data_IF_663126148820
#
_entry.id   IF_663126148820
#
_cell.length_a   1.000
_cell.length_b   1.000
_cell.length_c   1.000
_cell.angle_alpha   90.00
_cell.angle_beta   90.00
_cell.angle_gamma   90.00
#
_symmetry.space_group_name_H-M   'P 1'
#
loop_
_entity.id
_entity.type
_entity.pdbx_description
1 polymer ?
#
# COMPACT_ATOMS: atom_id res chain seq x y z
N UNK A 1 -0.08 -2.75 -18.68
CA UNK A 1 -1.74 -2.96 -18.02
C UNK A 1 -1.79 -1.30 -17.30
N UNK A 2 -3.37 -2.14 -16.58
CA UNK A 2 -3.96 -1.05 -16.48
C UNK A 2 -4.37 -1.55 -14.72
N UNK A 3 -4.07 -0.56 -14.10
CA UNK A 3 -3.43 -0.39 -12.52
C UNK A 3 -4.02 0.39 -11.92
N UNK A 4 -4.80 -0.75 -10.75
CA UNK A 4 -5.55 0.68 -9.85
C UNK A 4 -4.39 0.90 -8.52
N UNK A 5 -4.14 1.96 -8.35
CA UNK A 5 -3.06 2.28 -6.76
C UNK A 5 -4.20 2.84 -5.95
N UNK A 6 -4.43 2.54 -4.62
CA UNK A 6 -5.44 3.33 -3.46
C UNK A 6 -4.58 4.03 -2.99
N UNK A 7 -4.81 5.11 -2.13
CA UNK A 7 -4.17 5.93 -1.60
C UNK A 7 -2.78 7.04 -2.13
N UNK A 8 -2.95 6.66 -3.85
CA UNK A 8 -2.46 7.37 -4.18
C UNK A 8 -2.22 9.18 -4.83
N UNK A 9 -3.07 10.07 -3.93
CA UNK A 9 -2.44 11.29 -4.22
C UNK A 9 -1.38 11.86 -3.19
N UNK A 10 -0.42 11.07 -2.63
CA UNK A 10 0.64 11.51 -2.28
C UNK A 10 1.55 10.36 -1.40
N UNK A 11 3.05 10.64 -1.24
CA UNK A 11 3.88 9.32 -0.71
C UNK A 11 4.16 7.85 -1.67
N UNK A 12 3.92 6.76 -1.03
CA UNK A 12 4.13 5.76 -1.61
C UNK A 12 3.68 5.44 -2.68
N UNK A 13 2.19 5.64 -2.73
CA UNK A 13 1.41 5.36 -3.87
C UNK A 13 1.14 6.24 -4.99
N UNK A 14 1.32 7.84 -4.46
CA UNK A 14 2.16 8.57 -5.96
C UNK A 14 3.55 8.51 -6.64
N UNK A 15 4.21 7.58 -5.86
CA UNK A 15 5.63 7.61 -6.32
C UNK A 15 5.63 5.90 -7.20
N UNK A 16 4.73 5.12 -6.68
CA UNK A 16 4.18 3.84 -7.41
C UNK A 16 3.47 4.75 -8.27
N UNK A 17 2.43 5.34 -8.82
CA UNK A 17 2.04 5.51 -9.87
C UNK A 17 2.43 6.30 -10.86
N UNK A 18 3.19 6.75 -10.48
CA UNK A 18 4.76 7.94 -11.33
C UNK A 18 5.40 6.68 -11.49
N UNK A 19 5.90 5.91 -11.52
CA UNK A 19 6.81 4.44 -11.18
C UNK A 19 6.64 3.81 -12.74
N UNK A 20 4.82 3.48 -12.28
CA UNK A 20 4.23 2.72 -13.39
C UNK A 20 3.64 3.36 -15.16
N UNK A 21 3.98 4.64 -14.74
CA UNK A 21 3.53 5.58 -15.87
C UNK A 21 4.32 5.57 -16.89
N UNK A 22 4.06 6.06 -18.11
CA UNK A 22 5.12 5.07 -19.37
C UNK A 22 5.08 3.96 -20.19
N UNK A 23 4.78 3.13 -18.97
CA UNK A 23 4.44 1.81 -19.09
C UNK A 23 3.11 0.87 -19.21
N UNK A 24 2.57 1.93 -18.60
CA UNK A 24 1.08 0.88 -17.79
C UNK A 24 0.58 2.09 -17.32
N UNK A 25 -0.74 2.12 -17.86
CA UNK A 25 -1.87 3.15 -17.19
C UNK A 25 -2.68 2.65 -16.37
N UNK A 26 -2.74 4.00 -14.78
CA UNK A 26 -2.90 3.97 -13.91
C UNK A 26 -4.30 4.70 -13.47
N UNK A 27 -5.12 4.37 -12.37
CA UNK A 27 -5.80 4.78 -11.69
C UNK A 27 -5.52 5.29 -10.68
N UNK A 28 -5.14 6.27 -10.33
CA UNK A 28 -5.02 7.28 -8.91
C UNK A 28 -6.51 6.99 -7.95
N UNK A 29 -6.49 6.24 -7.08
CA UNK A 29 -7.16 6.16 -6.07
C UNK A 29 -6.56 7.03 -4.93
N UNK A 30 -7.79 7.66 -4.67
CA UNK A 30 -7.97 8.76 -3.56
C UNK A 30 -9.33 8.92 -2.72
N UNK A 31 -9.51 9.38 -1.14
CA UNK A 31 -10.70 9.72 -0.86
C UNK A 31 -11.29 11.22 -0.87
N UNK A 32 -9.95 12.30 0.01
CA UNK A 32 -9.95 13.11 0.09
C UNK A 32 -9.26 14.63 -1.06
N UNK A 33 -8.38 14.05 -1.11
CA UNK A 33 -7.16 14.89 -1.99
C UNK A 33 -7.52 14.87 -3.51
N UNK A 34 -8.34 15.29 -3.96
CA UNK A 34 -8.65 15.33 -5.30
C UNK A 34 -7.70 16.15 -6.08
N UNK A 35 -7.29 17.28 -5.65
CA UNK A 35 -6.33 18.49 -6.27
C UNK A 35 -5.39 17.00 -6.45
N UNK A 36 -4.67 16.87 -5.69
CA UNK A 36 -3.55 16.01 -5.42
C UNK A 36 -3.53 14.79 -5.98
N UNK A 37 -4.26 14.14 -5.81
CA UNK A 37 -4.53 13.32 -7.47
C UNK A 37 -4.55 13.35 -8.82
N UNK A 38 -5.32 14.24 -9.21
CA UNK A 38 -5.12 15.00 -10.30
C UNK A 38 -4.05 15.87 -10.99
N UNK A 39 -3.07 16.06 -10.07
CA UNK A 39 -2.05 16.38 -10.17
C UNK A 39 -1.26 14.97 -10.12
N UNK A 40 -0.92 14.37 -10.06
CA UNK A 40 -0.65 12.60 -10.36
C UNK A 40 -1.07 12.21 -11.15
N UNK A 41 -2.33 12.23 -11.88
CA UNK A 41 -3.18 12.02 -13.12
C UNK A 41 -2.30 12.65 -14.78
N UNK A 42 -2.10 14.18 -14.40
CA UNK A 42 -1.48 14.97 -15.15
C UNK A 42 -0.05 14.64 -15.58
N UNK A 43 0.66 14.26 -13.97
CA UNK A 43 2.17 13.90 -14.16
C UNK A 43 2.41 12.37 -14.84
N UNK A 44 1.53 11.59 -15.11
CA UNK A 44 1.20 10.14 -15.38
C UNK A 44 1.39 10.19 -17.01
N UNK A 45 -0.20 10.87 -17.29
CA UNK A 45 -0.13 11.45 -18.63
C UNK A 45 0.85 12.66 -19.22
N UNK A 46 1.49 13.13 -18.63
CA UNK A 46 2.86 13.66 -19.59
C UNK A 46 3.78 12.67 -19.27
N UNK A 47 3.91 11.67 -19.05
CA UNK A 47 5.05 10.40 -19.26
C UNK A 47 4.12 9.41 -20.13
N UNK A 48 2.92 9.89 -20.85
CA UNK A 48 2.70 8.97 -21.86
C UNK A 48 1.64 7.74 -21.64
N UNK A 49 1.16 7.90 -20.67
CA UNK A 49 -0.27 6.81 -19.82
C UNK A 49 -1.01 7.37 -20.08
N UNK A 50 -2.34 6.58 -20.43
CA UNK A 50 -4.07 6.53 -19.52
C UNK A 50 -4.13 7.32 -18.47
N UNK A 51 -4.54 8.08 -17.86
CA UNK A 51 -5.11 8.24 -16.57
C UNK A 51 -5.72 8.52 -15.84
N UNK A 52 -6.28 8.14 -14.73
CA UNK A 52 -7.85 8.75 -14.28
C UNK A 52 -7.52 8.56 -12.61
N UNK A 53 -8.48 10.34 -12.23
CA UNK A 53 -7.97 10.15 -10.23
C UNK A 53 -9.76 9.45 -10.32
N UNK A 54 -9.62 8.09 -9.26
CA UNK A 54 -10.85 7.72 -9.21
C UNK A 54 -10.87 7.69 -7.38
N UNK A 55 -12.19 8.23 -7.40
CA UNK A 55 -12.22 8.61 -5.83
C UNK A 55 -13.30 7.46 -5.02
N UNK A 56 -12.38 7.31 -3.84
CA UNK A 56 -13.47 5.61 -2.81
C UNK A 56 -12.71 5.90 -1.54
N UNK A 57 -13.57 5.58 -0.60
CA UNK A 57 -13.40 5.67 1.00
C UNK A 57 -12.92 4.42 0.98
N UNK A 58 -11.69 4.04 1.18
CA UNK A 58 -11.64 2.43 1.03
C UNK A 58 -12.12 1.52 2.30
N UNK A 59 -12.90 2.38 3.58
CA UNK A 59 -13.51 2.01 4.82
C UNK A 59 -14.94 1.72 4.16
N UNK A 60 -15.74 1.81 3.46
CA UNK A 60 -16.74 1.96 2.92
C UNK A 60 -16.64 0.67 1.58
N UNK A 61 -17.24 -0.50 1.80
CA UNK A 61 -17.30 -1.23 0.54
C UNK A 61 -18.25 -0.35 -0.97
N UNK A 62 -19.12 -0.15 -0.19
CA UNK A 62 -20.05 0.33 -1.59
C UNK A 62 -19.32 1.77 -2.17
N UNK A 63 -18.83 2.28 -1.57
CA UNK A 63 -17.43 4.09 -2.19
C UNK A 63 -16.41 2.65 -2.82
N UNK A 64 -15.83 1.67 -2.60
CA UNK A 64 -14.93 0.68 -3.16
C UNK A 64 -15.69 0.13 -4.37
N UNK A 65 -16.73 -0.35 -4.22
CA UNK A 65 -17.21 -1.50 -5.31
C UNK A 65 -17.30 0.03 -6.41
N UNK A 66 -17.67 1.05 -6.35
CA UNK A 66 -17.94 1.92 -7.05
C UNK A 66 -16.25 2.88 -7.85
N UNK A 67 -15.72 2.69 -6.70
CA UNK A 67 -14.26 3.63 -7.30
C UNK A 67 -13.56 2.43 -8.22
N UNK A 68 -13.53 1.39 -8.21
CA UNK A 68 -13.06 -0.18 -9.00
C UNK A 68 -13.74 -0.02 -10.22
N UNK A 69 -15.41 -0.23 -10.67
CA UNK A 69 -15.90 0.15 -11.62
C UNK A 69 -15.07 1.13 -12.32
N UNK A 70 -15.40 2.64 -11.97
CA UNK A 70 -15.11 3.56 -12.57
C UNK A 70 -13.68 3.67 -13.40
N UNK A 71 -12.43 2.60 -12.07
CA UNK A 71 -10.98 2.58 -12.63
C UNK A 71 -11.22 1.44 -14.02
N UNK A 72 -11.93 0.46 -14.01
CA UNK A 72 -12.00 -0.77 -14.91
C UNK A 72 -12.94 -0.14 -16.30
N UNK A 73 -13.64 0.74 -15.90
CA UNK A 73 -14.32 1.43 -17.43
C UNK A 73 -13.81 2.70 -17.68
N UNK A 74 -13.03 3.52 -17.12
CA UNK A 74 -12.25 4.52 -17.75
C UNK A 74 -10.61 4.38 -18.59
N UNK A 75 -10.31 2.71 -17.99
CA UNK A 75 -9.14 2.52 -18.23
C UNK A 75 -9.00 1.01 -19.27
N UNK A 76 -10.58 0.69 -19.62
CA UNK A 76 -10.65 -0.23 -20.62
C UNK A 76 -10.88 -1.77 -19.85
N UNK A 77 -10.67 -1.81 -18.46
CA UNK A 77 -10.21 -2.94 -17.59
C UNK A 77 -9.55 -2.90 -16.49
N UNK A 78 -8.96 -3.88 -15.70
CA UNK A 78 -8.07 -4.09 -14.73
C UNK A 78 -7.03 -5.53 -14.82
N UNK A 79 -6.01 -4.64 -14.46
CA UNK A 79 -4.65 -6.23 -14.93
C UNK A 79 -4.26 -6.01 -13.21
N UNK A 80 -3.79 -5.43 -12.88
CA UNK A 80 -3.64 -5.14 -11.23
C UNK A 80 -4.05 -3.67 -10.59
N UNK A 81 -4.06 -5.07 -8.88
CA UNK A 81 -4.07 -3.65 -7.89
C UNK A 81 -2.99 -3.53 -6.86
N UNK A 82 -2.95 -2.21 -6.65
CA UNK A 82 -2.27 -2.08 -5.76
C UNK A 82 -3.28 -1.18 -4.24
N UNK A 83 -2.85 -2.03 -3.19
CA UNK A 83 -3.36 -1.64 -1.92
C UNK A 83 -2.42 -1.29 -1.37
N UNK A 84 -2.20 0.46 -1.29
CA UNK A 84 -1.20 1.12 -0.75
C UNK A 84 -2.31 2.12 0.53
N UNK A 85 -3.76 2.51 0.22
CA UNK A 85 -4.23 3.11 1.08
C UNK A 85 -3.56 2.45 2.47
N UNK A 86 -3.34 3.53 3.59
CA UNK A 86 -3.36 3.64 5.15
C UNK A 86 -2.64 4.68 5.73
N UNK A 87 -2.89 4.02 7.02
CA UNK A 87 -3.45 5.34 8.36
C UNK A 87 -1.99 4.50 9.44
N UNK A 88 -1.40 5.82 10.23
CA UNK A 88 -1.17 5.00 10.81
C UNK A 88 -1.56 5.72 12.12
N UNK A 89 -1.49 5.77 13.47
CA UNK A 89 -2.20 6.37 14.34
C UNK A 89 -1.55 5.95 16.15
N UNK A 90 0.04 6.35 15.78
CA UNK A 90 0.83 5.93 17.26
C UNK A 90 0.59 6.35 18.43
N UNK A 91 0.59 5.01 19.10
CA UNK A 91 -0.04 5.37 20.79
C UNK A 91 0.46 3.66 21.72
N UNK A 92 0.86 4.30 22.70
CA UNK A 92 0.85 2.97 23.23
C UNK A 92 -0.44 2.42 23.97
N UNK A 93 0.15 0.75 24.41
CA UNK A 93 -1.49 0.56 24.57
C UNK A 93 -2.42 0.92 25.85
N UNK A 94 -1.98 1.65 26.48
CA UNK A 94 -2.96 2.39 27.62
C UNK A 94 -3.48 3.45 27.03
N UNK A 95 -2.88 4.11 25.67
CA UNK A 95 -3.44 5.62 25.33
C UNK A 95 -4.95 5.01 23.91
N UNK A 96 -4.66 3.54 23.19
CA UNK A 96 -5.42 3.22 22.45
C UNK A 96 -6.62 2.57 22.97
N UNK A 97 -7.76 3.34 22.11
CA UNK A 97 -9.33 3.30 21.92
C UNK A 97 -9.47 2.91 21.33
N UNK A 98 -10.73 2.33 21.63
CA UNK A 98 -11.41 1.17 20.91
C UNK A 98 -11.61 1.95 19.16
N UNK A 99 -11.95 2.85 19.25
CA UNK A 99 -12.70 3.87 17.68
C UNK A 99 -11.14 4.01 17.30
N UNK A 100 -9.74 3.97 17.86
CA UNK A 100 -8.66 4.42 17.07
C UNK A 100 -8.11 3.43 16.54
N UNK A 101 -8.20 2.04 17.54
CA UNK A 101 -7.78 0.58 16.91
C UNK A 101 -8.83 -0.06 15.44
N UNK A 102 -10.25 0.35 15.96
CA UNK A 102 -11.08 0.00 14.71
C UNK A 102 -10.91 0.59 13.19
N UNK A 103 -10.65 1.89 13.74
CA UNK A 103 -10.31 3.31 12.31
C UNK A 103 -8.84 2.69 11.85
N UNK A 104 -7.89 2.18 12.52
CA UNK A 104 -6.46 1.61 11.22
C UNK A 104 -6.78 0.01 10.81
N UNK A 105 -7.61 -1.06 11.91
CA UNK A 105 -7.56 -2.12 10.73
C UNK A 105 -8.55 -1.91 10.04
N UNK A 106 -9.89 -0.90 10.03
CA UNK A 106 -11.03 -0.97 9.12
C UNK A 106 -10.04 0.21 7.70
N UNK A 107 -9.10 0.83 7.82
CA UNK A 107 -8.33 1.33 6.73
C UNK A 107 -7.48 0.58 6.10
N UNK A 108 -6.44 0.18 6.81
CA UNK A 108 -5.51 -0.51 6.36
C UNK A 108 -5.67 -2.20 6.41
N UNK A 109 -6.17 -2.75 7.12
CA UNK A 109 -6.65 -4.11 6.60
C UNK A 109 -8.51 -4.75 5.30
N UNK A 110 -9.18 -4.23 6.49
CA UNK A 110 -10.60 -4.02 6.08
C UNK A 110 -10.85 -3.19 4.30
N UNK A 111 -10.20 -2.47 4.51
CA UNK A 111 -10.36 -1.69 3.57
C UNK A 111 -9.27 -2.16 2.09
N UNK A 112 -7.61 -3.11 2.39
CA UNK A 112 -7.38 -3.62 1.08
C UNK A 112 -7.78 -4.50 0.85
N UNK A 113 -9.10 -5.32 2.05
CA UNK A 113 -9.91 -6.78 1.46
C UNK A 113 -11.10 -5.81 0.48
N UNK A 114 -11.51 -5.18 1.27
CA UNK A 114 -12.58 -4.73 0.07
C UNK A 114 -12.37 -4.07 -1.13
N UNK A 115 -11.26 -3.85 -1.45
CA UNK A 115 -10.73 -3.10 -3.16
C UNK A 115 -10.15 -4.51 -3.45
N UNK A 116 -9.47 -5.38 -2.90
CA UNK A 116 -9.04 -6.54 -3.80
C UNK A 116 -10.59 -7.81 -4.13
N UNK A 117 -11.66 -8.00 -3.32
CA UNK A 117 -12.56 -8.54 -3.19
C UNK A 117 -13.18 -7.37 -4.48
N UNK A 118 -13.54 -6.23 -4.63
CA UNK A 118 -14.23 -6.31 -5.68
C UNK A 118 -13.41 -5.84 -6.71
N UNK A 119 -11.69 -5.93 -7.18
CA UNK A 119 -11.70 -6.11 -8.35
C UNK A 119 -11.10 -7.67 -8.42
N UNK A 120 -11.02 -8.23 -8.06
CA UNK A 120 -11.22 -9.90 -8.17
C UNK A 120 -11.96 -10.26 -9.46
N UNK A 121 -12.89 -9.88 -9.53
CA UNK A 121 -13.86 -10.15 -10.89
C UNK A 121 -13.39 -9.63 -12.30
N UNK A 122 -12.40 -8.45 -12.01
CA UNK A 122 -11.91 -7.76 -13.39
C UNK A 122 -10.72 -8.08 -13.58
N UNK A 123 -9.95 -8.53 -12.96
CA UNK A 123 -8.78 -9.26 -13.23
C UNK A 123 -8.45 -9.76 -13.67
N UNK A 124 -7.43 -9.75 -15.19
CA UNK A 124 -7.29 -11.05 -16.49
C UNK A 124 -6.93 -11.90 -15.85
N UNK A 125 -6.88 -13.29 -16.28
CA UNK A 125 -5.95 -13.61 -16.12
C UNK A 125 -4.66 -13.86 -16.39
N UNK A 126 -4.12 -14.06 -15.18
CA UNK A 126 -2.28 -13.72 -14.69
C UNK A 126 -2.30 -11.87 -14.65
N UNK A 127 -3.65 -11.83 -13.47
CA UNK A 127 -3.87 -10.47 -13.16
C UNK A 127 -2.83 -10.25 -11.48
N UNK A 128 -2.24 -8.98 -11.05
CA UNK A 128 -1.50 -8.78 -10.02
C UNK A 128 -2.31 -8.31 -8.65
N UNK A 129 -2.22 -8.49 -7.20
CA UNK A 129 -2.17 -8.01 -6.32
C UNK A 129 -0.90 -7.53 -5.60
N UNK A 130 -0.92 -6.54 -5.41
CA UNK A 130 0.05 -6.04 -4.26
C UNK A 130 -0.13 -5.48 -3.01
N UNK A 131 0.00 -5.99 -2.34
CA UNK A 131 -0.40 -5.39 -0.24
C UNK A 131 1.12 -4.63 -0.21
N UNK A 132 0.88 -3.09 0.03
CA UNK A 132 1.77 -2.23 0.98
C UNK A 132 2.08 -2.44 2.24
N UNK A 133 2.54 -3.39 2.75
CA UNK A 133 2.72 -3.72 4.52
C UNK A 133 3.58 -2.51 4.61
N UNK A 134 4.06 -3.33 5.79
CA UNK A 134 5.35 -2.34 6.91
C UNK A 134 6.11 -3.44 7.44
N UNK A 135 7.36 -3.15 7.92
CA UNK A 135 7.84 -3.76 8.92
C UNK A 135 7.30 -3.92 10.28
N UNK A 136 6.27 -2.79 10.57
CA UNK A 136 5.40 -2.88 11.69
C UNK A 136 4.71 -4.36 11.71
N UNK A 137 4.36 -5.02 10.79
CA UNK A 137 3.52 -6.37 10.46
C UNK A 137 4.78 -7.61 10.39
N UNK A 138 6.09 -7.64 10.41
CA UNK A 138 6.99 -8.13 10.69
C UNK A 138 7.68 -8.63 11.95
N UNK A 139 8.00 -7.45 12.16
CA UNK A 139 8.78 -7.09 13.39
C UNK A 139 8.13 -6.26 14.47
N UNK A 140 7.01 -5.69 14.73
CA UNK A 140 6.27 -4.98 15.26
C UNK A 140 6.77 -3.22 15.21
N UNK A 141 6.25 -2.21 16.22
CA UNK A 141 6.23 -0.86 16.16
C UNK A 141 5.48 -0.70 17.53
N UNK A 142 5.76 0.61 17.86
CA UNK A 142 4.67 1.39 18.67
C UNK A 142 3.57 1.70 18.18
N UNK A 143 2.37 1.15 18.02
CA UNK A 143 1.13 0.94 17.63
C UNK A 143 0.93 -0.39 17.35
N UNK A 144 -0.13 -1.07 18.48
CA UNK A 144 -0.71 -2.07 18.24
C UNK A 144 -1.62 -2.86 16.54
N UNK A 145 -2.16 -1.68 17.03
CA UNK A 145 -3.47 -1.49 16.04
C UNK A 145 -2.86 -1.44 13.94
N UNK A 146 -1.65 -0.55 14.34
CA UNK A 146 -0.85 -0.62 13.07
C UNK A 146 -0.01 -2.05 12.28
N UNK A 147 0.26 -2.22 13.64
CA UNK A 147 1.13 -3.55 13.87
C UNK A 147 0.50 -4.86 12.96
N UNK A 148 -0.79 -4.92 13.86
CA UNK A 148 -1.76 -5.97 13.84
C UNK A 148 -2.84 -5.95 12.69
N UNK A 149 -2.72 -4.49 12.00
CA UNK A 149 -3.52 -4.29 10.56
C UNK A 149 -2.44 -4.96 9.60
N UNK A 150 -1.08 -4.38 10.03
CA UNK A 150 0.09 -5.04 8.25
C UNK A 150 0.24 -6.34 8.61
N UNK A 151 0.31 -6.88 9.93
CA UNK A 151 0.63 -8.47 9.46
C UNK A 151 -0.52 -9.08 9.18
N UNK A 152 -2.05 -8.23 9.61
CA UNK A 152 -3.23 -9.34 8.81
C UNK A 152 -2.99 -9.10 7.13
N UNK A 153 -2.46 -8.44 6.64
CA UNK A 153 -2.25 -8.38 5.20
C UNK A 153 -1.01 -9.30 4.63
N UNK A 154 -0.08 -9.73 5.33
CA UNK A 154 0.54 -10.92 4.93
C UNK A 154 -0.10 -12.09 5.16
N UNK A 155 -1.09 -12.30 6.26
CA UNK A 155 -2.14 -13.65 5.56
C UNK A 155 -2.88 -13.39 4.71
N UNK A 156 -3.51 -12.57 4.71
CA UNK A 156 -4.15 -11.88 3.39
C UNK A 156 -3.44 -12.65 2.13
N UNK A 157 -1.73 -11.94 1.74
CA UNK A 157 -1.36 -11.87 0.35
C UNK A 157 -1.50 -13.80 0.11
N UNK A 158 -0.71 -14.44 1.24
CA UNK A 158 -0.37 -15.78 1.35
C UNK A 158 -1.94 -16.82 1.15
N UNK A 159 -2.92 -16.03 1.86
CA UNK A 159 -4.40 -16.59 1.74
C UNK A 159 -4.30 -16.82 0.12
N UNK A 160 -4.96 -15.62 -0.59
CA UNK A 160 -5.14 -15.02 -1.56
C UNK A 160 -3.77 -15.43 -2.62
N UNK A 161 -2.88 -15.62 -2.57
CA UNK A 161 -1.88 -16.47 -3.44
C UNK A 161 -2.27 -18.10 -3.63
N UNK A 162 -2.68 -18.96 -2.60
CA UNK A 162 -2.77 -20.20 -2.93
C UNK A 162 -4.41 -20.38 -3.27
N UNK A 163 -5.47 -19.49 -3.25
CA UNK A 163 -6.73 -19.37 -3.27
C UNK A 163 -7.01 -18.97 -4.65
N UNK A 164 -6.33 -18.21 -5.71
CA UNK A 164 -6.22 -17.79 -6.90
C UNK A 164 -4.90 -18.18 -7.92
N UNK A 165 -3.99 -18.71 -7.29
CA UNK A 165 -2.77 -18.91 -7.85
C UNK A 165 -3.02 -19.67 -9.20
N UNK A 166 -3.98 -21.04 -9.10
CA UNK A 166 -4.21 -21.58 -10.06
C UNK A 166 -5.19 -21.10 -11.31
N UNK A 167 -5.52 -19.82 -11.00
CA UNK A 167 -6.49 -18.82 -11.78
C UNK A 167 -5.30 -17.97 -12.86
N UNK A 168 -4.09 -18.14 -12.25
CA UNK A 168 -2.45 -17.44 -12.54
C UNK A 168 -2.52 -15.75 -12.07
N UNK A 169 -3.54 -15.75 -10.76
CA UNK A 169 -3.45 -14.56 -10.28
C UNK A 169 -2.42 -14.32 -9.52
N UNK A 170 -1.58 -13.59 -9.05
CA UNK A 170 0.08 -12.92 -8.55
C UNK A 170 -0.82 -12.41 -7.24
N UNK A 171 -0.21 -12.71 -6.05
CA UNK A 171 -0.49 -12.09 -4.66
C UNK A 171 1.04 -11.91 -3.83
N UNK A 172 1.19 -10.51 -3.57
CA UNK A 172 2.74 -10.38 -3.14
C UNK A 172 2.66 -9.24 -2.17
N UNK A 173 3.27 -8.58 -1.30
CA UNK A 173 3.21 -7.36 -0.55
C UNK A 173 4.50 -6.89 -0.46
N UNK A 174 4.84 -5.89 -0.63
CA UNK A 174 6.49 -5.06 0.25
C UNK A 174 5.83 -4.66 1.77
N UNK A 175 7.10 -4.91 2.05
CA UNK A 175 7.43 -4.42 3.71
C UNK A 175 8.04 -3.72 3.71
N UNK A 176 7.99 -2.23 3.69
CA UNK A 176 8.52 -1.11 4.18
C UNK A 176 8.99 -1.06 5.56
N UNK A 177 10.61 0.04 5.58
CA UNK A 177 11.07 0.18 6.69
C UNK A 177 10.86 1.60 6.54
N UNK A 178 11.45 2.57 7.31
CA UNK A 178 11.14 4.36 7.22
C UNK A 178 11.07 4.44 5.80
N UNK A 179 10.51 5.66 5.21
CA UNK A 179 9.79 6.19 4.13
C UNK A 179 9.92 7.72 4.70
N UNK A 180 10.86 8.24 3.82
CA UNK A 180 10.65 9.95 4.07
C UNK A 180 8.59 10.37 3.59
N UNK A 181 8.16 10.51 4.12
CA UNK A 181 6.83 10.45 4.25
C UNK A 181 6.06 11.62 5.62
N UNK A 182 4.72 12.06 5.18
CA UNK A 182 4.36 12.94 6.16
C UNK A 182 3.90 11.70 7.43
N UNK A 183 3.60 10.66 6.86
CA UNK A 183 3.46 9.57 8.08
C UNK A 183 4.44 8.94 9.41
N UNK A 184 5.77 8.66 8.23
CA UNK A 184 6.91 8.73 8.98
C UNK A 184 7.47 9.75 10.12
N UNK A 185 6.80 10.88 9.62
CA UNK A 185 7.61 12.50 10.79
C UNK A 185 6.37 12.59 11.59
N UNK A 186 5.19 12.08 11.65
CA UNK A 186 4.07 11.74 12.66
C UNK A 186 4.45 10.53 13.54
N UNK A 187 4.71 9.05 13.06
CA UNK A 187 5.57 8.35 13.61
C UNK A 187 7.09 8.68 14.79
N UNK A 188 7.80 9.21 13.95
CA UNK A 188 8.98 9.84 14.62
C UNK A 188 8.74 10.69 15.19
N UNK A 189 8.07 11.63 15.18
CA UNK A 189 8.04 12.91 16.53
C UNK A 189 6.87 11.93 18.03
N UNK A 190 6.03 11.42 17.78
CA UNK A 190 6.10 10.78 18.50
C UNK A 190 6.23 9.90 19.49
N UNK A 191 7.33 8.93 19.03
CA UNK A 191 8.41 8.46 19.50
C UNK A 191 9.38 8.53 20.12
N UNK A 192 9.80 10.18 19.60
CA UNK A 192 10.53 11.03 20.36
C UNK A 192 9.35 11.63 21.78
N UNK A 193 8.24 12.37 21.76
CA UNK A 193 7.51 12.21 22.65
C UNK A 193 7.65 11.50 23.77
N UNK A 194 7.42 10.57 23.91
CA UNK A 194 7.34 9.39 24.26
C UNK A 194 8.83 8.97 25.14
N UNK A 195 9.95 9.39 24.07
CA UNK A 195 10.86 8.59 24.69
C UNK A 195 11.24 7.54 24.53
N UNK A 196 11.19 7.18 23.43
CA UNK A 196 10.64 5.64 23.18
C UNK A 196 12.70 4.87 23.18
N UNK A 197 13.15 4.33 23.97
CA UNK A 197 14.25 3.61 24.23
C UNK A 197 14.31 2.66 23.17
N UNK A 198 13.48 1.74 22.69
CA UNK A 198 13.37 0.57 21.52
C UNK A 198 13.97 1.43 20.33
N UNK A 199 13.75 2.42 19.86
CA UNK A 199 13.73 3.06 18.97
C UNK A 199 15.44 3.38 17.99
N UNK A 200 16.48 3.45 19.21
CA UNK A 200 18.10 3.55 18.67
C UNK A 200 18.33 1.76 18.34
N UNK A 201 17.22 1.08 18.82
CA UNK A 201 17.35 -0.66 18.06
C UNK A 201 17.04 -1.01 17.34
N UNK A 202 16.16 -0.20 15.92
CA UNK A 202 15.54 -0.05 15.46
C UNK A 202 16.15 0.54 14.29
N UNK A 203 17.95 0.65 13.73
CA UNK A 203 18.36 1.58 13.02
C UNK A 203 18.48 0.59 12.04
N UNK A 204 18.89 1.13 10.61
CA UNK A 204 19.04 0.58 9.07
C UNK A 204 20.52 0.12 9.33
N UNK A 205 20.87 -0.67 8.57
CA UNK A 205 22.31 -0.88 8.12
C UNK A 205 22.91 -0.58 7.32
N UNK A 206 21.94 0.39 6.78
CA UNK A 206 22.50 1.19 5.17
C UNK A 206 22.67 2.62 5.74
N UNK A 207 23.62 3.77 5.27
CA UNK A 207 23.69 4.81 5.60
C UNK A 207 22.22 6.01 5.80
N UNK A 208 21.82 5.90 4.94
CA UNK A 208 20.26 6.59 5.23
C UNK A 208 18.90 5.82 6.02
N UNK A 209 18.55 6.53 7.44
CA UNK A 209 17.63 5.93 8.38
C UNK A 209 16.31 5.59 7.74
N UNK A 210 15.74 6.16 6.50
CA UNK A 210 14.67 6.02 5.60
C UNK A 210 14.88 6.32 4.00
N UNK A 211 14.13 5.69 3.50
CA UNK A 211 14.43 5.81 2.01
C UNK A 211 13.33 6.51 1.18
N UNK A 212 13.69 6.95 0.06
CA UNK A 212 12.43 7.38 -0.74
C UNK A 212 11.35 6.97 -1.33
N UNK A 213 9.87 7.49 -1.34
CA UNK A 213 9.24 6.65 -1.74
C UNK A 213 9.68 5.48 -3.10
N UNK A 214 10.00 6.47 -4.17
CA UNK A 214 10.77 6.05 -5.70
C UNK A 214 11.55 4.37 -4.90
N UNK A 215 12.06 4.21 -4.39
CA UNK A 215 12.63 3.05 -3.52
C UNK A 215 11.74 1.96 -3.48
N UNK A 216 10.44 1.99 -2.49
CA UNK A 216 9.33 1.19 -2.44
C UNK A 216 8.50 1.15 -3.91
N UNK A 217 8.14 2.48 -4.12
CA UNK A 217 7.62 2.25 -5.82
C UNK A 217 8.55 0.88 -7.08
N UNK A 218 9.86 0.91 -6.87
CA UNK A 218 10.57 0.11 -7.59
C UNK A 218 10.24 -1.05 -7.43
N UNK A 219 9.81 -1.39 -5.67
CA UNK A 219 9.54 -2.85 -5.82
C UNK A 219 8.79 -3.14 -5.57
N UNK A 220 7.51 -2.56 -5.66
CA UNK A 220 6.29 -2.72 -6.17
C UNK A 220 6.01 -3.18 -7.82
N UNK A 221 6.83 -2.16 -8.10
CA UNK A 221 6.52 -2.43 -9.95
C UNK A 221 7.79 -3.51 -10.27
N UNK A 222 8.52 -4.06 -9.60
CA UNK A 222 9.00 -5.57 -9.51
C UNK A 222 8.11 -6.45 -9.50
N UNK A 223 7.32 -6.40 -8.38
CA UNK A 223 6.52 -7.63 -8.02
C UNK A 223 5.47 -7.31 -9.50
N UNK A 224 4.93 -6.40 -10.09
CA UNK A 224 3.95 -6.30 -11.07
C UNK A 224 4.74 -7.15 -12.55
N UNK A 225 5.70 -7.20 -12.75
CA UNK A 225 6.62 -7.46 -13.86
C UNK A 225 7.01 -8.37 -13.90
N UNK A 226 6.98 -9.37 -12.53
CA UNK A 226 8.20 -10.85 -12.56
C UNK A 226 7.01 -11.47 -12.49
N UNK A 227 7.03 -12.26 -13.34
CA UNK A 227 5.93 -13.34 -13.44
C UNK A 227 6.16 -14.67 -12.96
N UNK A 228 7.09 -14.89 -11.61
CA UNK A 228 7.00 -16.24 -10.80
C UNK A 228 7.33 -15.50 -9.04
N UNK A 229 6.53 -14.62 -9.24
CA UNK A 229 6.80 -14.29 -7.72
C UNK A 229 5.26 -14.29 -7.15
N UNK A 230 5.16 -15.60 -5.65
CA UNK A 230 4.15 -15.76 -5.52
C UNK A 230 3.96 -15.97 -3.87
N UNK A 231 3.36 -14.97 -3.03
CA UNK A 231 2.86 -15.06 -1.50
C UNK A 231 3.77 -14.66 -1.14
N UNK A 232 4.76 -13.99 -1.41
CA UNK A 232 5.84 -13.58 -1.03
C UNK A 232 5.45 -12.08 -0.25
N UNK A 233 6.35 -11.64 1.14
CA UNK A 233 6.24 -10.55 1.43
C UNK A 233 7.91 -9.52 1.74
N UNK A 234 8.08 -9.18 0.81
CA UNK A 234 9.14 -8.52 0.20
C UNK A 234 9.71 -7.13 1.16
N UNK A 235 10.74 -7.09 2.34
CA UNK A 235 11.46 -6.52 2.83
C UNK A 235 12.06 -5.25 2.23
N UNK A 236 11.68 -3.80 2.35
CA UNK A 236 12.82 -3.08 2.22
C UNK A 236 12.94 -2.15 2.87
N UNK A 237 13.79 -2.50 4.02
CA UNK A 237 13.31 -1.96 5.38
C UNK A 237 15.35 -1.51 5.66
N UNK A 238 16.26 -1.67 4.93
CA UNK A 238 17.39 -0.93 5.05
C UNK A 238 18.40 -2.00 6.05
N UNK A 239 17.57 -3.35 6.16
CA UNK A 239 18.30 -4.24 6.89
C UNK A 239 17.95 -4.26 8.49
N UNK A 240 16.84 -3.90 9.13
CA UNK A 240 16.23 -3.55 9.80
C UNK A 240 16.01 -4.67 10.74
N UNK A 241 15.53 -5.82 9.66
CA UNK A 241 15.52 -6.94 9.99
C UNK A 241 16.33 -8.12 10.15
N UNK A 242 18.00 -8.20 10.00
CA UNK A 242 18.91 -9.00 9.80
C UNK A 242 18.67 -9.53 10.88
N UNK A 243 19.09 -11.09 11.20
CA UNK A 243 18.83 -11.84 11.96
C UNK A 243 19.85 -12.93 11.92
#
# INVERSE_FOLDING_TARGET
MNVLVTGASRGIGRATSLSLAGDHDVAVGYNESEAAAEEVVKAARDRGSEAVAVRGDVTDSTAVDGMVAEAVDALGGLDAVVNNAGIAAPARLEELTDERWERVLQTNLTGAFYVTRAAMPHLTPGGDVVFVSSIGGTGGTVDASYAASKAGLHGLTRALAREYGEEGVQVNAVAPGPVETDMNDEILAYLEAVEFRGHGNLDTHLPAYACEPETVAHTVRYLLENPYVQGEVVNVNGGMQLR
#
